data_IF_276506899024
#
_entry.id   IF_276506899024
#
_cell.length_a   1.000
_cell.length_b   1.000
_cell.length_c   1.000
_cell.angle_alpha   90.00
_cell.angle_beta   90.00
_cell.angle_gamma   90.00
#
_symmetry.space_group_name_H-M   'P 1'
#
loop_
_entity.id
_entity.type
_entity.pdbx_description
1 polymer ?
#
# COMPACT_ATOMS: atom_id res chain seq x y z
N UNK A 1 -8.31 -10.12 -3.97
CA UNK A 1 -7.46 -9.22 -2.94
C UNK A 1 -8.63 -8.11 -2.77
N UNK A 2 -9.36 -8.09 -1.27
CA UNK A 2 -9.89 -6.83 -1.16
C UNK A 2 -9.18 -5.75 -0.61
N UNK A 3 -9.47 -4.34 -0.94
CA UNK A 3 -9.15 -3.17 -0.40
C UNK A 3 -10.06 -2.41 0.54
N UNK A 4 -9.13 -2.25 1.55
CA UNK A 4 -9.59 -1.17 2.72
C UNK A 4 -8.75 0.11 3.05
N UNK A 5 -9.62 0.97 2.11
CA UNK A 5 -9.15 2.61 2.77
C UNK A 5 -9.25 3.45 3.61
N UNK A 6 -8.43 3.47 4.66
CA UNK A 6 -8.63 4.05 5.75
C UNK A 6 -8.49 5.62 5.93
N UNK A 7 -8.73 5.93 4.93
CA UNK A 7 -8.87 7.96 4.58
C UNK A 7 -10.58 8.37 4.87
N UNK A 8 -10.25 9.23 5.58
CA UNK A 8 -12.15 9.93 5.65
C UNK A 8 -12.57 10.08 4.42
N UNK A 9 -12.31 10.22 3.45
CA UNK A 9 -12.40 10.62 2.00
C UNK A 9 -12.52 9.28 0.92
N UNK A 10 -12.50 7.97 1.29
CA UNK A 10 -13.29 6.80 0.55
C UNK A 10 -14.20 7.24 -0.49
N UNK A 11 -14.02 7.17 -1.67
CA UNK A 11 -14.67 7.26 -2.77
C UNK A 11 -15.82 5.52 -2.70
N UNK A 12 -15.33 4.45 -2.79
CA UNK A 12 -15.49 2.89 -3.50
C UNK A 12 -16.69 2.45 -2.77
N UNK A 13 -16.62 2.46 -1.52
CA UNK A 13 -17.38 1.65 -0.67
C UNK A 13 -18.98 1.70 0.44
N UNK A 14 -19.58 2.91 -0.36
CA UNK A 14 -20.72 3.74 -0.04
C UNK A 14 -20.87 3.91 1.75
N UNK A 15 -19.57 4.00 2.28
CA UNK A 15 -19.52 4.61 3.82
C UNK A 15 -17.90 4.88 4.16
N UNK A 16 -18.15 6.02 4.89
CA UNK A 16 -16.46 6.55 5.21
C UNK A 16 -15.93 5.78 6.68
N UNK A 17 -14.92 5.03 6.53
CA UNK A 17 -14.19 4.06 7.55
C UNK A 17 -13.96 5.20 8.46
N UNK A 18 -14.96 5.85 9.55
CA UNK A 18 -14.68 6.37 10.80
C UNK A 18 -13.23 5.76 11.40
N UNK A 19 -12.81 4.91 11.02
CA UNK A 19 -12.17 3.87 12.98
C UNK A 19 -12.03 2.48 12.67
N UNK A 20 -10.90 2.15 13.26
CA UNK A 20 -11.00 0.70 13.08
C UNK A 20 -12.07 -0.21 13.18
N UNK A 21 -12.93 0.14 14.04
CA UNK A 21 -14.58 -0.92 13.79
C UNK A 21 -14.71 -1.38 12.49
N UNK A 22 -15.21 -0.29 11.68
CA UNK A 22 -15.58 -0.06 10.77
C UNK A 22 -14.55 -0.90 9.64
N UNK A 23 -13.13 -0.53 9.77
CA UNK A 23 -12.33 -1.25 8.92
C UNK A 23 -12.34 -3.04 9.09
N UNK A 24 -12.24 -3.27 10.48
CA UNK A 24 -12.87 -4.71 10.33
C UNK A 24 -14.08 -5.38 10.33
N UNK A 25 -15.25 -4.37 10.41
CA UNK A 25 -16.29 -4.84 9.71
C UNK A 25 -16.60 -5.09 8.19
N UNK A 26 -15.45 -4.33 7.92
CA UNK A 26 -15.51 -4.37 5.98
C UNK A 26 -14.47 -5.52 5.62
N UNK A 27 -13.32 -6.09 6.92
CA UNK A 27 -12.72 -6.52 6.58
C UNK A 27 -13.23 -8.09 6.64
N UNK A 28 -14.03 -8.18 7.59
CA UNK A 28 -15.01 -9.59 7.27
C UNK A 28 -15.64 -9.98 6.27
N UNK A 29 -16.57 -8.62 5.93
CA UNK A 29 -16.86 -8.67 4.99
C UNK A 29 -16.52 -9.63 3.45
N UNK A 30 -15.24 -8.79 3.11
CA UNK A 30 -14.35 -9.08 1.68
C UNK A 30 -14.04 -10.80 2.40
N UNK A 31 -13.78 -10.88 3.17
CA UNK A 31 -13.01 -12.27 3.80
C UNK A 31 -14.61 -13.75 3.13
N UNK A 32 -15.81 -12.97 4.19
CA UNK A 32 -17.36 -13.74 3.58
C UNK A 32 -17.39 -13.75 2.16
N UNK A 33 -16.86 -12.90 1.27
CA UNK A 33 -16.53 -12.78 -0.06
C UNK A 33 -15.92 -13.52 -0.71
N UNK A 34 -14.48 -14.04 -0.08
CA UNK A 34 -13.48 -14.98 -0.77
C UNK A 34 -12.28 -14.62 -0.79
N UNK A 35 -11.56 -12.91 -0.16
CA UNK A 35 -11.07 -12.70 -0.10
C UNK A 35 -9.97 -13.01 0.72
N UNK A 36 -8.72 -13.60 0.40
CA UNK A 36 -7.88 -13.79 1.03
C UNK A 36 -6.86 -13.57 1.21
N UNK A 37 -6.49 -12.10 1.33
CA UNK A 37 -5.58 -11.46 1.20
C UNK A 37 -6.26 -9.72 1.33
N UNK A 38 -5.81 -8.95 1.73
CA UNK A 38 -6.64 -7.58 2.30
C UNK A 38 -5.35 -6.63 2.19
N UNK A 39 -5.60 -5.52 1.69
CA UNK A 39 -4.85 -4.12 1.24
C UNK A 39 -5.37 -3.25 1.59
N UNK A 40 -4.50 -2.67 2.78
CA UNK A 40 -4.71 -1.76 3.64
C UNK A 40 -3.95 -0.56 3.78
N UNK A 41 -5.03 0.91 3.02
CA UNK A 41 -4.09 2.17 2.45
C UNK A 41 -4.84 3.19 3.49
N UNK A 42 -3.60 4.07 4.22
CA UNK A 42 -3.96 5.09 5.10
C UNK A 42 -3.97 6.49 4.23
N UNK A 43 -2.83 6.37 3.61
CA UNK A 43 -2.66 7.93 2.32
C UNK A 43 -3.27 7.58 1.17
N UNK A 44 -4.09 8.65 0.95
CA UNK A 44 -4.77 8.16 -0.22
C UNK A 44 -3.58 8.84 -2.03
N UNK A 45 -3.68 8.07 -2.61
CA UNK A 45 -2.90 8.03 -3.93
C UNK A 45 -3.02 8.55 -4.70
N UNK A 46 -4.43 9.07 -4.91
CA UNK A 46 -5.87 9.97 -6.30
C UNK A 46 -4.89 11.14 -6.56
N UNK A 47 -5.38 11.62 -7.56
CA UNK A 47 -4.97 12.78 -8.18
C UNK A 47 -5.28 13.55 -7.67
N UNK A 48 -4.45 14.67 -6.90
CA UNK A 48 -4.98 15.84 -6.03
C UNK A 48 -4.61 14.99 -5.18
N UNK A 49 -4.55 14.02 -4.29
CA UNK A 49 -4.47 13.53 -3.13
C UNK A 49 -3.35 14.49 -2.51
N UNK A 50 -3.65 15.04 -0.90
CA UNK A 50 -2.77 15.57 0.13
C UNK A 50 -1.68 14.32 0.52
N UNK A 51 -0.60 14.86 0.70
CA UNK A 51 0.39 14.03 1.66
C UNK A 51 0.12 14.51 2.95
N UNK A 52 -0.39 13.47 3.88
CA UNK A 52 -1.00 13.69 5.44
C UNK A 52 0.64 13.05 6.39
N UNK A 53 1.23 12.90 5.97
CA UNK A 53 2.79 12.49 6.51
C UNK A 53 2.56 11.17 7.50
N UNK A 54 3.69 10.68 7.98
CA UNK A 54 4.12 9.40 8.13
C UNK A 54 3.17 9.21 9.60
N UNK A 55 3.59 10.55 10.44
CA UNK A 55 2.30 10.23 11.76
C UNK A 55 1.05 9.94 11.39
N UNK A 56 0.24 10.87 10.50
CA UNK A 56 -0.93 10.44 10.43
C UNK A 56 -1.38 9.38 9.81
N UNK A 57 -0.68 9.05 8.51
CA UNK A 57 -0.82 7.33 8.07
C UNK A 57 -1.11 6.41 9.54
N UNK A 58 0.00 6.19 10.20
CA UNK A 58 0.49 5.26 11.19
C UNK A 58 -0.78 5.43 12.28
N UNK A 59 -1.41 6.64 13.07
CA UNK A 59 -2.09 6.66 13.51
C UNK A 59 -3.98 6.29 12.83
N UNK A 60 -3.78 6.00 11.46
CA UNK A 60 -5.04 5.63 10.96
C UNK A 60 -4.78 4.26 10.40
N UNK A 61 -3.45 3.55 10.30
CA UNK A 61 -3.32 2.61 10.12
C UNK A 61 -3.58 1.44 11.36
N UNK A 62 -2.44 1.83 11.82
CA UNK A 62 -2.14 0.67 13.01
C UNK A 62 -3.43 0.28 13.98
N UNK A 63 -4.34 0.98 14.29
CA UNK A 63 -5.50 0.60 14.90
C UNK A 63 -6.72 -0.28 14.47
N UNK A 64 -6.44 -0.57 13.55
CA UNK A 64 -7.09 -0.85 12.08
C UNK A 64 -6.61 -2.57 11.80
N UNK A 65 -5.32 -1.93 11.74
CA UNK A 65 -4.04 -3.54 10.96
C UNK A 65 -4.24 -4.32 12.22
N UNK A 66 -3.55 -3.76 13.66
CA UNK A 66 -3.95 -4.82 14.61
C UNK A 66 -5.33 -5.00 15.68
N UNK A 67 -6.39 -4.91 15.18
CA UNK A 67 -7.42 -5.28 15.24
C UNK A 67 -8.40 -6.08 14.32
N UNK A 68 -7.64 -5.56 12.86
CA UNK A 68 -8.12 -6.77 11.83
C UNK A 68 -7.10 -8.13 12.15
N UNK A 69 -5.64 -7.94 12.36
CA UNK A 69 -4.78 -9.12 12.76
C UNK A 69 -5.75 -10.40 13.73
N UNK A 70 -5.73 -9.83 14.36
CA UNK A 70 -6.36 -10.37 15.78
C UNK A 70 -7.88 -10.81 15.57
N UNK A 71 -8.80 -10.63 14.83
CA UNK A 71 -9.62 -11.06 14.80
C UNK A 71 -9.77 -12.17 13.36
N UNK A 72 -8.88 -12.09 12.86
CA UNK A 72 -9.03 -12.57 11.35
C UNK A 72 -7.40 -13.33 10.96
N UNK A 73 -6.88 -13.65 12.03
CA UNK A 73 -5.22 -14.11 11.92
C UNK A 73 -4.72 -14.82 10.98
N UNK A 74 -5.80 -15.99 9.44
CA UNK A 74 -5.16 -16.68 8.91
C UNK A 74 -5.49 -15.59 7.48
N UNK A 75 -5.82 -14.69 7.52
CA UNK A 75 -6.15 -13.39 6.49
C UNK A 75 -4.99 -13.28 5.79
N UNK A 76 -4.01 -12.67 5.13
CA UNK A 76 -2.55 -11.98 4.66
C UNK A 76 -3.14 -10.42 4.53
N UNK A 77 -2.15 -9.68 5.22
CA UNK A 77 -2.70 -8.46 5.33
C UNK A 77 -1.45 -7.88 4.89
N UNK A 78 -1.53 -7.39 3.78
CA UNK A 78 -0.86 -6.31 2.37
C UNK A 78 -1.27 -4.46 3.29
N UNK A 79 0.26 -4.10 2.73
CA UNK A 79 0.34 -2.50 3.10
C UNK A 79 0.42 -1.95 1.83
N UNK A 80 -0.75 -0.84 1.31
CA UNK A 80 -0.38 0.58 0.47
C UNK A 80 0.33 1.26 0.88
N UNK A 81 1.83 1.48 0.91
CA UNK A 81 2.53 2.61 1.25
C UNK A 81 3.77 2.91 0.41
N UNK A 82 3.95 3.83 0.73
CA UNK A 82 5.66 4.11 0.03
C UNK A 82 6.68 4.15 0.87
N UNK A 83 6.08 4.59 1.97
CA UNK A 83 6.93 4.95 3.25
C UNK A 83 7.95 3.85 3.97
N UNK A 84 9.01 4.07 4.04
CA UNK A 84 9.78 3.22 4.87
C UNK A 84 9.57 2.80 6.68
N UNK A 85 8.93 3.79 7.34
CA UNK A 85 8.50 3.98 8.36
C UNK A 85 7.42 3.10 8.78
N UNK A 86 6.21 3.48 7.72
CA UNK A 86 4.48 2.78 7.90
C UNK A 86 4.86 1.14 7.13
N UNK A 87 5.51 1.26 6.69
CA UNK A 87 6.05 -0.53 6.19
C UNK A 87 6.75 -0.84 7.32
N UNK A 88 7.74 -0.82 8.20
CA UNK A 88 8.23 -1.16 9.14
C UNK A 88 7.52 -1.51 10.58
N UNK A 89 6.84 -0.18 10.58
CA UNK A 89 5.61 -0.58 12.15
C UNK A 89 4.20 -1.39 11.73
N UNK A 90 4.17 -1.26 9.99
CA UNK A 90 2.98 -2.23 9.90
C UNK A 90 3.20 -3.79 9.62
N UNK A 91 4.69 -4.04 9.18
CA UNK A 91 4.92 -5.48 9.78
C UNK A 91 5.17 -5.88 11.23
N UNK A 92 5.80 -5.14 12.20
CA UNK A 92 5.85 -5.23 13.27
C UNK A 92 4.32 -5.51 13.82
N UNK A 93 3.74 -4.75 13.27
CA UNK A 93 1.88 -5.12 13.63
C UNK A 93 1.33 -5.81 12.66
N UNK A 94 2.31 -7.08 12.39
CA UNK A 94 1.54 -8.14 11.63
C UNK A 94 1.18 -7.99 10.59
N UNK A 95 1.44 -7.25 9.58
CA UNK A 95 1.50 -7.52 7.92
C UNK A 95 2.67 -8.50 7.29
N UNK A 96 1.57 -9.08 6.34
CA UNK A 96 2.66 -10.13 5.89
C UNK A 96 2.93 -9.32 4.58
N UNK A 97 2.77 -8.21 3.77
CA UNK A 97 2.96 -7.83 2.34
C UNK A 97 2.85 -6.36 2.24
N UNK A 98 3.43 -6.14 1.71
CA UNK A 98 3.98 -4.80 1.30
C UNK A 98 3.24 -4.69 0.09
N UNK A 99 3.03 -2.79 -0.75
CA UNK A 99 2.46 -2.47 -2.05
C UNK A 99 2.84 -1.34 -2.07
N UNK A 100 3.87 -1.17 -3.15
CA UNK A 100 4.56 -0.13 -2.97
C UNK A 100 4.08 0.88 -4.76
N UNK A 101 3.21 1.88 -4.83
CA UNK A 101 2.83 2.22 -5.76
C UNK A 101 3.49 3.44 -6.67
N UNK A 102 5.31 3.27 -5.66
CA UNK A 102 6.53 4.21 -6.07
C UNK A 102 7.06 3.39 -6.61
N UNK A 103 6.99 2.05 -6.51
CA UNK A 103 8.10 0.96 -6.89
C UNK A 103 9.90 1.57 -6.14
N UNK A 104 10.06 2.04 -5.10
CA UNK A 104 10.94 2.49 -4.21
C UNK A 104 11.27 3.56 -5.14
N UNK A 105 10.80 4.74 -5.63
CA UNK A 105 11.45 5.97 -6.18
C UNK A 105 10.77 6.73 -4.86
N UNK A 106 9.45 6.99 -4.23
CA UNK A 106 9.28 7.75 -3.21
C UNK A 106 9.77 7.44 -2.11
N UNK A 107 10.07 6.20 -1.21
CA UNK A 107 11.38 6.14 -0.54
C UNK A 107 12.25 4.75 -0.78
N UNK A 108 13.28 5.18 -1.19
CA UNK A 108 14.30 3.98 -1.51
C UNK A 108 14.68 3.34 -0.45
N UNK A 109 14.54 3.33 0.98
CA UNK A 109 14.55 2.69 2.16
C UNK A 109 13.45 1.46 2.10
N UNK A 110 12.48 1.86 1.25
CA UNK A 110 11.12 0.30 1.74
C UNK A 110 11.89 -0.73 0.95
N UNK A 111 12.72 -0.53 0.06
CA UNK A 111 13.05 -2.19 -0.35
C UNK A 111 13.99 -2.73 0.90
N UNK A 112 14.68 -2.11 1.02
CA UNK A 112 15.44 -2.31 2.61
C UNK A 112 14.69 -3.07 3.71
N UNK A 113 13.35 -2.56 3.95
CA UNK A 113 12.33 -2.89 5.15
C UNK A 113 11.76 -4.05 4.47
N UNK A 114 11.69 -4.14 3.22
CA UNK A 114 11.00 -5.53 2.42
C UNK A 114 12.14 -6.46 2.67
N UNK A 115 12.95 -6.07 2.16
CA UNK A 115 14.34 -7.43 2.44
C UNK A 115 14.70 -7.73 3.45
N UNK A 116 15.21 -6.98 4.51
CA UNK A 116 15.30 -7.08 5.88
C UNK A 116 13.81 -8.13 7.07
N UNK A 117 12.29 -7.75 6.28
CA UNK A 117 12.07 -8.60 6.83
C UNK A 117 11.45 -9.79 6.00
N UNK A 118 12.35 -10.33 4.56
CA UNK A 118 11.66 -11.20 3.81
C UNK A 118 10.33 -11.09 3.74
N UNK A 119 9.60 -10.05 3.60
CA UNK A 119 8.39 -10.28 2.98
C UNK A 119 8.15 -9.91 1.53
N UNK A 120 6.96 -10.43 0.50
CA UNK A 120 6.68 -10.03 -0.49
C UNK A 120 6.55 -8.23 -0.75
N UNK A 121 6.79 -8.07 -1.60
CA UNK A 121 6.50 -6.80 -2.41
C UNK A 121 6.13 -6.68 -3.71
N UNK A 122 5.11 -5.91 -3.64
CA UNK A 122 4.67 -5.51 -4.95
C UNK A 122 5.20 -3.69 -5.31
N UNK A 123 5.15 -4.23 -6.73
CA UNK A 123 6.02 -3.05 -7.39
C UNK A 123 4.88 -2.09 -8.53
N UNK A 124 4.47 -0.81 -8.54
CA UNK A 124 3.47 -0.58 -9.40
C UNK A 124 4.48 0.87 -10.15
N UNK A 125 4.19 0.47 -11.72
CA UNK A 125 4.32 1.55 -12.41
C UNK A 125 3.39 2.77 -12.20
N UNK A 126 4.43 3.70 -11.98
CA UNK A 126 3.38 5.11 -11.58
C UNK A 126 4.39 6.01 -12.47
N UNK A 127 4.23 7.06 -12.81
CA UNK A 127 5.43 8.91 -13.21
C UNK A 127 4.60 9.56 -12.30
N UNK A 128 6.12 10.80 -11.62
CA UNK A 128 5.70 11.72 -10.61
C UNK A 128 5.23 11.02 -9.16
N UNK A 129 4.33 11.59 -9.30
CA UNK A 129 3.39 12.25 -7.77
C UNK A 129 1.88 12.12 -8.16
N UNK A 130 1.07 11.87 -7.32
CA UNK A 130 -0.30 12.22 -6.97
C UNK A 130 -1.12 13.35 -7.38
N UNK A 131 0.08 14.39 -7.25
CA UNK A 131 -0.13 15.71 -7.75
C UNK A 131 0.02 16.35 -9.60
N UNK A 132 1.07 15.25 -9.91
CA UNK A 132 1.31 15.39 -11.17
C UNK A 132 1.75 14.64 -12.17
N UNK A 133 1.20 13.18 -11.82
CA UNK A 133 0.92 11.87 -12.78
C UNK A 133 -0.11 11.96 -14.03
N UNK A 134 -0.65 13.43 -13.61
CA UNK A 134 -1.72 13.64 -14.94
C UNK A 134 -0.86 14.00 -15.89
N UNK A 135 -0.22 14.72 -15.53
CA UNK A 135 0.72 15.29 -16.67
C UNK A 135 2.23 15.05 -17.68
N UNK A 136 2.41 13.23 -16.58
CA UNK A 136 3.06 12.94 -16.91
C UNK A 136 3.05 11.42 -18.20
N UNK A 137 2.21 11.67 -19.12
CA UNK A 137 1.07 10.99 -19.67
C UNK A 137 1.70 10.90 -20.94
N UNK A 138 2.92 11.38 -21.38
CA UNK A 138 4.00 10.98 -22.88
C UNK A 138 4.69 10.16 -22.56
N UNK A 139 4.63 8.72 -23.72
CA UNK A 139 5.75 7.30 -23.97
C UNK A 139 5.90 7.50 -25.04
N UNK A 140 6.80 7.37 -25.14
CA UNK A 140 7.93 6.89 -26.60
C UNK A 140 7.04 5.54 -26.92
N UNK A 141 7.02 4.61 -26.90
CA UNK A 141 5.97 3.47 -26.64
C UNK A 141 5.21 3.07 -25.06
N UNK A 142 4.28 3.03 -25.42
CA UNK A 142 3.44 2.96 -23.19
C UNK A 142 3.74 1.42 -23.12
N UNK A 143 3.79 0.62 -23.59
CA UNK A 143 3.73 -0.89 -23.45
C UNK A 143 5.59 -1.24 -23.23
N UNK A 144 5.96 -0.81 -24.08
CA UNK A 144 7.54 -1.07 -23.73
C UNK A 144 8.27 -0.27 -22.94
N UNK A 145 7.95 1.19 -23.10
CA UNK A 145 8.47 1.69 -21.55
C UNK A 145 7.75 1.64 -20.34
N UNK A 146 6.88 1.31 -20.14
CA UNK A 146 5.91 0.56 -19.04
C UNK A 146 6.59 -1.04 -18.14
N UNK A 147 7.50 -1.76 -19.26
CA UNK A 147 8.04 -2.96 -19.12
C UNK A 147 9.18 -2.50 -18.87
N UNK A 148 10.26 -1.60 -19.44
CA UNK A 148 10.72 -1.37 -19.21
C UNK A 148 11.64 -0.74 -17.56
N UNK A 149 10.39 0.12 -17.66
CA UNK A 149 10.96 1.03 -16.26
C UNK A 149 10.56 0.02 -15.03
N UNK A 150 9.31 -1.12 -14.87
CA UNK A 150 9.49 -2.24 -14.01
C UNK A 150 10.48 -2.97 -13.68
N UNK A 151 11.13 -3.30 -15.18
CA UNK A 151 12.53 -4.06 -15.08
C UNK A 151 13.62 -3.69 -14.19
N UNK A 152 13.21 -2.18 -14.71
CA UNK A 152 14.45 -1.61 -13.86
C UNK A 152 13.82 -1.51 -12.10
N UNK A 153 12.56 -1.14 -12.07
CA UNK A 153 12.31 -1.12 -10.63
C UNK A 153 12.96 -2.86 -9.56
N UNK A 154 12.62 -3.99 -10.81
CA UNK A 154 12.79 -5.18 -9.96
C UNK A 154 14.68 -5.19 -9.84
N UNK A 155 14.93 -4.95 -10.46
CA UNK A 155 16.64 -4.47 -10.42
C UNK A 155 16.93 -4.13 -9.34
N UNK A 156 16.32 -2.94 -8.79
CA UNK A 156 16.61 -1.95 -7.84
C UNK A 156 16.00 -3.05 -6.49
N UNK A 157 15.20 -3.45 -6.34
CA UNK A 157 14.41 -4.15 -5.36
C UNK A 157 15.10 -5.57 -5.29
N UNK A 158 15.89 -6.25 -6.28
CA UNK A 158 16.68 -7.64 -6.14
C UNK A 158 18.33 -7.02 -5.95
N UNK A 159 18.59 -5.65 -6.21
CA UNK A 159 19.77 -5.57 -5.65
C UNK A 159 19.70 -5.16 -3.72
N UNK A 160 18.75 -4.68 -3.45
CA UNK A 160 18.28 -3.96 -2.42
C UNK A 160 18.39 -5.66 -1.24
N UNK A 161 17.76 -6.44 -1.95
CA UNK A 161 17.90 -7.75 -1.18
C UNK A 161 16.53 -8.47 -1.04
N UNK A 162 15.55 -8.23 -1.78
CA UNK A 162 14.29 -8.62 -1.52
C UNK A 162 13.87 -9.57 -3.06
#
# INVERSE_FOLDING_TARGET
MGVINLTPDSFSDGGRIKGAGQALALARRLVAQGATLLDLGAQSTRPGAEDIGVGTELARLLPALELIRAALPQVLLSIDTYRAPVAAAALEAGADWLNDVSAGRMDPKLLGVAAGWGCPLVLMHSRGTSRSMDSLTAYGDLVDDVIGELQEASGRARAAGV
#
